data_IF_501814131121
#
_entry.id   IF_501814131121
#
_cell.length_a   1.000
_cell.length_b   1.000
_cell.length_c   1.000
_cell.angle_alpha   90.00
_cell.angle_beta   90.00
_cell.angle_gamma   90.00
#
_symmetry.space_group_name_H-M   'P 1'
#
loop_
_entity.id
_entity.type
_entity.pdbx_description
1 polymer ?
#
# COMPACT_ATOMS: atom_id res chain seq x y z
N UNK A 1 3.68 30.10 -9.06
CA UNK A 1 2.49 28.74 -9.40
C UNK A 1 2.65 28.01 -8.33
N UNK A 2 1.57 27.76 -7.41
CA UNK A 2 1.28 27.06 -6.45
C UNK A 2 0.73 25.97 -6.88
N UNK A 3 1.52 24.51 -7.04
CA UNK A 3 1.21 23.74 -7.62
C UNK A 3 1.32 22.23 -6.61
N UNK A 4 0.58 20.84 -6.31
CA UNK A 4 0.86 19.82 -5.89
C UNK A 4 1.57 18.85 -6.74
N UNK A 5 2.14 18.02 -5.74
CA UNK A 5 2.73 16.60 -6.24
C UNK A 5 2.07 15.65 -5.77
N UNK A 6 1.58 14.83 -6.94
CA UNK A 6 0.60 13.62 -6.24
C UNK A 6 1.68 12.33 -6.72
N UNK A 7 2.32 11.70 -5.45
CA UNK A 7 3.12 10.15 -5.40
C UNK A 7 1.83 9.50 -4.74
N UNK A 8 1.91 8.00 -5.45
CA UNK A 8 1.46 7.02 -5.60
C UNK A 8 2.18 5.47 -5.88
N UNK A 9 1.65 4.71 -4.99
CA UNK A 9 2.48 3.51 -4.93
C UNK A 9 2.66 2.93 -3.72
N UNK A 10 3.25 1.63 -3.31
CA UNK A 10 2.92 0.91 -2.10
C UNK A 10 4.36 1.40 -1.67
N UNK A 11 3.98 1.27 -0.22
CA UNK A 11 5.26 1.49 1.02
C UNK A 11 5.72 2.96 0.84
N UNK A 12 4.80 3.54 0.65
CA UNK A 12 5.41 5.29 0.56
C UNK A 12 5.42 5.57 2.15
N UNK A 13 4.87 5.61 3.20
CA UNK A 13 5.01 6.19 4.51
C UNK A 13 6.21 5.47 5.11
N UNK A 14 7.39 4.60 4.65
CA UNK A 14 8.65 4.47 5.19
C UNK A 14 9.08 5.52 5.58
N UNK A 15 10.19 4.94 7.10
CA UNK A 15 10.42 5.95 7.58
C UNK A 15 11.62 6.60 6.77
N UNK A 16 12.23 6.41 5.64
CA UNK A 16 13.00 7.38 5.25
C UNK A 16 12.44 8.30 4.51
N UNK A 17 11.13 8.28 3.98
CA UNK A 17 10.13 8.81 3.10
C UNK A 17 8.86 9.30 3.65
N UNK A 18 8.70 9.16 4.85
CA UNK A 18 7.30 9.44 5.55
C UNK A 18 7.18 11.31 5.47
N UNK A 19 8.55 11.60 5.65
CA UNK A 19 8.51 13.57 6.15
C UNK A 19 8.60 13.96 5.17
N UNK A 20 8.85 13.50 4.06
CA UNK A 20 8.98 14.34 2.96
C UNK A 20 7.44 14.85 2.14
N UNK A 21 6.81 13.98 3.05
CA UNK A 21 4.95 14.11 2.53
C UNK A 21 4.21 15.22 3.15
N UNK A 22 3.46 16.02 2.64
CA UNK A 22 3.13 17.09 3.46
C UNK A 22 1.50 16.78 3.97
N UNK A 23 1.18 15.53 2.86
CA UNK A 23 -0.34 14.97 3.08
C UNK A 23 -0.19 13.36 2.81
N UNK A 24 -1.06 12.34 3.72
CA UNK A 24 -0.97 10.91 2.94
C UNK A 24 -1.91 10.79 3.28
N UNK A 25 -2.90 10.00 1.71
CA UNK A 25 -4.13 9.46 1.87
C UNK A 25 -3.47 7.61 1.60
N UNK A 26 -4.23 6.87 2.63
CA UNK A 26 -4.20 5.56 2.81
C UNK A 26 -5.56 4.77 2.21
N UNK A 27 -5.12 4.07 1.02
CA UNK A 27 -6.49 3.15 0.67
C UNK A 27 -6.57 2.00 1.23
N UNK A 28 -7.47 1.61 1.91
CA UNK A 28 -7.49 0.61 3.14
C UNK A 28 -8.40 0.02 2.24
N UNK A 29 -7.97 -1.60 1.56
CA UNK A 29 -8.54 -2.45 0.89
C UNK A 29 -8.48 -3.93 1.03
N UNK A 30 -9.01 -4.56 1.08
CA UNK A 30 -8.34 -6.12 1.67
C UNK A 30 -7.27 -6.90 0.38
N UNK A 31 -7.02 -7.34 0.90
CA UNK A 31 -5.66 -7.99 -0.18
C UNK A 31 -6.55 -8.75 -1.37
N UNK A 32 -7.31 -9.64 -0.74
CA UNK A 32 -8.39 -10.61 -1.11
C UNK A 32 -9.42 -10.17 -2.94
N UNK A 33 -9.46 -8.88 -2.43
CA UNK A 33 -10.00 -7.97 -3.37
C UNK A 33 -9.45 -7.29 -4.30
N UNK A 34 -8.37 -7.36 -3.44
CA UNK A 34 -7.20 -6.50 -4.77
C UNK A 34 -7.08 -7.57 -5.87
N UNK A 35 -6.71 -9.02 -5.21
CA UNK A 35 -5.82 -9.97 -5.74
C UNK A 35 -7.43 -10.94 -6.96
N UNK A 36 -8.84 -10.41 -6.85
CA UNK A 36 -9.29 -10.70 -7.29
C UNK A 36 -9.04 -9.42 -9.31
N UNK A 37 -8.67 -8.15 -8.54
CA UNK A 37 -8.46 -7.62 -10.26
C UNK A 37 -7.58 -8.30 -10.97
N UNK A 38 -6.78 -9.01 -10.40
CA UNK A 38 -5.59 -9.17 -11.59
C UNK A 38 -6.38 -9.98 -12.39
N UNK A 39 -5.57 -10.35 -13.56
CA UNK A 39 -5.62 -11.13 -14.25
C UNK A 39 -5.89 -12.81 -14.08
N UNK A 40 -7.09 -13.61 -14.70
CA UNK A 40 -7.19 -14.62 -14.43
C UNK A 40 -5.89 -15.45 -14.47
N UNK A 41 -4.93 -15.37 -15.50
CA UNK A 41 -3.43 -15.95 -15.67
C UNK A 41 -2.68 -15.82 -14.19
N UNK A 42 -2.88 -14.72 -13.57
CA UNK A 42 -1.89 -14.20 -12.56
C UNK A 42 -2.73 -14.69 -10.91
N UNK A 43 -3.49 -14.80 -10.98
CA UNK A 43 -4.74 -15.41 -9.81
C UNK A 43 -3.96 -17.27 -9.78
N UNK A 44 -3.96 -17.67 -11.26
CA UNK A 44 -3.40 -18.73 -10.65
C UNK A 44 -2.25 -19.35 -9.74
N UNK A 45 -1.14 -18.12 -9.43
CA UNK A 45 0.04 -17.77 -9.01
C UNK A 45 -0.55 -17.57 -7.46
N UNK A 46 -1.04 -17.80 -7.34
CA UNK A 46 -1.50 -17.26 -5.37
C UNK A 46 -0.15 -17.66 -4.80
N UNK A 47 0.55 -18.38 -4.84
CA UNK A 47 1.92 -18.91 -4.12
C UNK A 47 2.72 -17.64 -4.32
N UNK A 48 2.74 -17.21 -5.20
CA UNK A 48 3.76 -15.96 -5.19
C UNK A 48 3.10 -14.38 -4.51
N UNK A 49 2.00 -14.59 -4.28
CA UNK A 49 1.38 -13.65 -3.88
C UNK A 49 1.48 -13.91 -2.10
N UNK A 50 1.18 -14.99 -1.83
CA UNK A 50 1.74 -15.32 -0.24
C UNK A 50 3.10 -15.11 0.43
N UNK A 51 3.68 -15.73 -1.11
CA UNK A 51 4.82 -15.85 -0.23
C UNK A 51 5.80 -14.96 -0.80
N UNK A 52 5.94 -13.47 -1.20
CA UNK A 52 6.22 -12.24 -1.47
C UNK A 52 5.48 -11.47 -1.07
N UNK A 53 4.49 -10.84 -2.16
CA UNK A 53 3.62 -9.86 -1.54
C UNK A 53 3.06 -9.86 -0.59
N UNK A 54 2.12 -10.94 0.10
CA UNK A 54 1.59 -10.73 1.18
C UNK A 54 2.35 -10.86 2.58
N UNK A 55 3.57 -11.33 2.31
CA UNK A 55 4.42 -11.43 3.39
C UNK A 55 5.39 -10.12 3.61
N UNK A 56 5.41 -9.15 2.39
CA UNK A 56 6.30 -7.63 2.32
C UNK A 56 5.06 -7.12 3.16
N UNK A 57 4.02 -7.21 2.52
CA UNK A 57 2.45 -6.11 2.89
C UNK A 57 2.60 -6.31 4.50
N UNK A 58 2.08 -7.21 4.86
CA UNK A 58 2.38 -7.57 6.70
C UNK A 58 3.30 -6.99 7.45
N UNK A 59 4.76 -7.01 7.02
CA UNK A 59 5.78 -6.46 7.75
C UNK A 59 5.59 -4.93 7.65
N UNK A 60 5.38 -4.43 6.42
CA UNK A 60 5.35 -2.88 6.47
C UNK A 60 3.93 -2.43 7.04
N UNK A 61 2.84 -3.05 7.06
CA UNK A 61 1.57 -2.98 8.22
C UNK A 61 1.84 -2.83 9.86
N UNK A 62 2.65 -3.80 10.11
CA UNK A 62 2.71 -3.54 11.29
C UNK A 62 4.09 -2.88 11.83
N UNK A 63 4.99 -3.03 11.35
CA UNK A 63 6.16 -2.15 11.52
C UNK A 63 6.25 -0.59 11.29
N UNK A 64 5.43 0.04 9.68
CA UNK A 64 5.67 1.52 9.41
C UNK A 64 3.72 1.96 9.84
N UNK A 65 2.76 0.90 10.77
CA UNK A 65 1.56 1.60 11.31
C UNK A 65 0.23 1.88 9.95
N UNK A 66 0.59 1.92 8.57
CA UNK A 66 0.68 3.23 7.45
C UNK A 66 -1.09 3.51 7.68
N UNK A 67 -2.05 3.08 7.92
CA UNK A 67 -3.35 3.18 8.42
C UNK A 67 -3.89 4.13 9.77
N UNK A 68 -2.80 4.02 10.15
CA UNK A 68 -2.62 5.31 11.93
C UNK A 68 -2.13 6.15 11.32
N UNK A 69 -0.70 5.95 10.45
CA UNK A 69 -0.15 7.50 9.64
C UNK A 69 -0.92 8.39 9.06
N UNK A 70 -1.88 8.04 8.36
CA UNK A 70 -2.21 8.64 6.86
C UNK A 70 -3.34 9.72 7.78
N UNK A 71 -3.29 10.32 6.88
CA UNK A 71 -3.85 11.98 7.37
C UNK A 71 -5.39 11.86 6.96
N UNK A 72 -5.87 10.88 6.42
CA UNK A 72 -7.13 10.39 5.36
C UNK A 72 -6.97 8.69 5.28
N UNK A 73 -8.14 8.28 6.02
CA UNK A 73 -7.97 6.40 5.00
C UNK A 73 -9.62 6.84 4.46
N UNK A 74 -8.86 5.71 3.54
CA UNK A 74 -10.45 5.73 2.33
C UNK A 74 -10.86 4.20 2.26
N UNK A 75 -11.84 3.93 2.59
CA UNK A 75 -12.32 2.32 2.22
C UNK A 75 -13.15 1.83 0.83
#
# INVERSE_FOLDING_TARGET
IVGVIVIEGVFLQRKEWRDFFHYMVYLDCPRETRFLRESEETQKNLSKFENRYWKAEDYYLETELPKNRADVVIQ
#
